data_IF_240263994188
#
_entry.id   IF_240263994188
#
_cell.length_a   1.000
_cell.length_b   1.000
_cell.length_c   1.000
_cell.angle_alpha   90.00
_cell.angle_beta   90.00
_cell.angle_gamma   90.00
#
_symmetry.space_group_name_H-M   'P 1'
#
loop_
_entity.id
_entity.type
_entity.pdbx_description
1 polymer ?
#
# COMPACT_ATOMS: atom_id res chain seq x y z
N UNK A 1 -2.62 2.94 -12.25
CA UNK A 1 -4.05 1.72 -12.54
C UNK A 1 -5.04 2.63 -12.35
N UNK A 2 -6.56 2.88 -13.23
CA UNK A 2 -7.52 3.17 -12.60
C UNK A 2 -8.22 2.18 -13.11
N UNK A 3 -8.85 2.05 -12.17
CA UNK A 3 -10.22 0.57 -11.54
C UNK A 3 -10.86 1.06 -12.46
N UNK A 4 -11.57 0.45 -13.45
CA UNK A 4 -13.11 0.28 -14.10
C UNK A 4 -14.08 0.46 -12.92
N UNK A 5 -14.96 1.76 -12.76
CA UNK A 5 -15.98 1.96 -11.62
C UNK A 5 -17.12 2.23 -12.16
N UNK A 6 -18.89 1.43 -11.88
CA UNK A 6 -19.88 1.46 -12.00
C UNK A 6 -20.46 3.13 -11.82
N UNK A 7 -21.16 3.70 -12.51
CA UNK A 7 -21.53 5.24 -12.53
C UNK A 7 -21.71 5.93 -11.00
N UNK A 8 -21.38 6.78 -10.54
CA UNK A 8 -21.78 7.56 -9.12
C UNK A 8 -21.00 6.73 -8.34
N UNK A 9 -19.94 5.73 -8.33
CA UNK A 9 -18.69 4.63 -7.63
C UNK A 9 -17.28 5.78 -7.67
N UNK A 10 -17.10 5.98 -7.10
CA UNK A 10 -15.35 6.45 -6.73
C UNK A 10 -14.45 5.83 -5.82
N UNK A 11 -12.97 5.77 -6.53
CA UNK A 11 -11.94 5.46 -5.43
C UNK A 11 -11.66 6.77 -4.42
N UNK A 12 -11.70 6.15 -3.11
CA UNK A 12 -11.80 7.02 -2.55
C UNK A 12 -10.45 7.98 -1.96
N UNK A 13 -9.38 7.03 -2.49
CA UNK A 13 -7.85 7.70 -2.35
C UNK A 13 -7.26 8.73 -4.02
N UNK A 14 -8.45 8.45 -4.86
CA UNK A 14 -8.07 8.87 -6.06
C UNK A 14 -8.84 10.22 -5.61
N UNK A 15 -9.96 10.54 -5.63
CA UNK A 15 -10.77 11.24 -4.95
C UNK A 15 -10.12 12.43 -4.44
N UNK A 16 -9.87 11.96 -3.27
CA UNK A 16 -9.13 12.86 -1.79
C UNK A 16 -7.54 13.83 -2.13
N UNK A 17 -6.97 12.59 -2.89
CA UNK A 17 -5.18 12.67 -3.25
C UNK A 17 -4.80 12.89 -4.18
N UNK A 18 -6.19 12.69 -5.25
CA UNK A 18 -5.61 12.90 -6.87
C UNK A 18 -5.00 11.52 -7.42
N UNK A 19 -4.89 11.28 -8.76
CA UNK A 19 -3.91 10.40 -9.68
C UNK A 19 -2.41 10.39 -9.10
N UNK A 20 -2.34 10.78 -8.16
CA UNK A 20 -0.62 10.75 -7.96
C UNK A 20 -0.24 9.66 -7.40
N UNK A 21 0.16 8.74 -8.38
CA UNK A 21 0.68 7.54 -7.97
C UNK A 21 2.45 7.41 -8.03
N UNK A 22 2.74 8.74 -7.40
CA UNK A 22 4.26 9.04 -6.86
C UNK A 22 4.96 8.14 -5.90
N UNK A 23 4.31 6.85 -5.62
CA UNK A 23 4.71 6.16 -5.02
C UNK A 23 4.88 5.79 -3.36
N UNK A 24 3.68 7.17 -3.05
CA UNK A 24 3.48 7.32 -1.62
C UNK A 24 2.13 6.17 -1.35
N UNK A 25 1.17 6.35 -1.83
CA UNK A 25 0.09 5.93 -1.74
C UNK A 25 -0.11 4.04 -1.79
N UNK A 26 1.31 3.37 -2.03
CA UNK A 26 1.45 2.15 -1.98
C UNK A 26 0.93 1.15 -1.04
N UNK A 27 -0.46 -0.05 -0.79
CA UNK A 27 -0.58 -0.70 0.54
C UNK A 27 0.07 -2.03 0.62
N UNK A 28 0.42 -2.23 -0.68
CA UNK A 28 1.07 -3.95 -0.28
C UNK A 28 2.71 -3.65 -1.01
N UNK A 29 3.48 -3.81 -0.17
CA UNK A 29 5.22 -4.09 -0.43
C UNK A 29 5.23 -5.77 -0.67
N UNK A 30 5.44 -5.96 -1.69
CA UNK A 30 5.91 -7.68 -2.18
C UNK A 30 7.38 -8.08 -1.24
N UNK A 31 7.82 -7.27 -0.95
CA UNK A 31 9.71 -7.31 -0.17
C UNK A 31 9.75 -8.75 0.76
N UNK A 32 7.98 -8.90 1.37
CA UNK A 32 7.92 -9.75 2.38
C UNK A 32 8.30 -11.46 1.59
N UNK A 33 7.45 -11.67 0.07
CA UNK A 33 7.79 -12.72 -0.35
C UNK A 33 8.87 -12.66 -1.64
N UNK A 34 10.40 -11.44 -1.33
CA UNK A 34 11.21 -11.75 -1.82
C UNK A 34 12.10 -12.80 -1.33
N UNK A 35 12.60 -14.12 -2.39
CA UNK A 35 12.85 -14.86 -1.75
C UNK A 35 14.93 -14.71 -2.46
N UNK A 36 15.27 -13.68 -2.58
CA UNK A 36 16.84 -13.48 -3.17
C UNK A 36 17.42 -14.69 -3.23
N UNK A 37 17.79 -15.21 -1.80
CA UNK A 37 18.60 -16.47 -2.14
C UNK A 37 18.41 -17.44 -2.97
N UNK A 38 16.99 -17.58 -3.30
CA UNK A 38 16.29 -18.70 -3.89
C UNK A 38 16.51 -18.17 -5.89
N UNK A 39 16.65 -17.56 -5.88
CA UNK A 39 16.54 -16.97 -6.99
C UNK A 39 17.83 -16.14 -7.55
N UNK A 40 19.54 -16.89 -7.06
CA UNK A 40 20.08 -16.73 -7.29
C UNK A 40 20.77 -15.36 -7.31
N UNK A 41 20.52 -14.54 -6.43
CA UNK A 41 20.39 -12.71 -6.17
C UNK A 41 19.34 -11.95 -6.88
N UNK A 42 18.85 -12.68 -7.89
CA UNK A 42 17.84 -11.62 -8.75
C UNK A 42 17.22 -10.74 -7.59
N UNK A 43 16.55 -9.82 -7.44
CA UNK A 43 15.60 -9.13 -7.10
C UNK A 43 14.79 -8.08 -8.17
N UNK A 44 13.67 -8.22 -8.10
CA UNK A 44 12.95 -7.47 -8.92
C UNK A 44 12.82 -6.09 -8.71
N UNK A 45 12.92 -5.04 -9.51
CA UNK A 45 12.62 -3.00 -9.18
C UNK A 45 11.81 -3.24 -8.17
N UNK A 46 12.27 -2.25 -7.11
CA UNK A 46 11.73 -2.12 -6.02
C UNK A 46 10.33 -1.07 -6.39
N UNK A 47 10.39 -0.53 -7.09
CA UNK A 47 9.13 0.39 -7.50
C UNK A 47 8.13 -0.98 -8.00
N UNK A 48 8.34 -1.69 -8.94
CA UNK A 48 7.35 -2.76 -9.49
C UNK A 48 7.10 -3.59 -7.90
N UNK A 49 7.47 -3.56 -7.46
CA UNK A 49 7.14 -4.74 -5.58
C UNK A 49 6.07 -3.93 -4.68
N UNK A 50 5.90 -2.49 -5.02
CA UNK A 50 4.71 -1.65 -4.70
C UNK A 50 2.88 -1.73 -5.30
N UNK A 51 2.23 -1.70 -4.49
CA UNK A 51 0.96 -1.88 -4.96
C UNK A 51 -0.05 -1.26 -4.30
N UNK A 52 -0.82 -0.42 -4.78
CA UNK A 52 -2.27 0.00 -4.25
C UNK A 52 -3.42 -1.14 -4.22
N UNK A 53 -3.25 -2.09 -3.36
CA UNK A 53 -3.74 -3.37 -3.64
C UNK A 53 -5.15 -3.26 -2.55
N UNK A 54 -5.22 -2.18 -1.47
CA UNK A 54 -6.73 -1.66 -0.61
C UNK A 54 -6.80 -0.75 -1.16
N UNK A 55 -7.97 -0.74 -0.87
CA UNK A 55 -8.88 0.52 -1.84
C UNK A 55 -10.43 0.31 -1.01
N UNK A 56 -10.70 2.00 -0.76
CA UNK A 56 -12.33 2.27 -0.71
C UNK A 56 -12.72 2.57 -1.63
N UNK A 57 -14.08 1.81 -2.49
CA UNK A 57 -14.55 2.36 -3.36
C UNK A 57 -16.07 2.54 -2.63
N UNK A 58 -16.67 3.72 -3.13
CA UNK A 58 -17.52 4.32 -2.67
C UNK A 58 -18.89 4.81 -3.50
N UNK A 59 -19.81 4.26 -2.95
CA UNK A 59 -21.36 5.89 -3.83
C UNK A 59 -21.67 5.74 -2.20
N UNK A 60 -21.41 6.95 -2.21
CA UNK A 60 -22.32 7.89 -1.16
C UNK A 60 -23.34 8.51 -1.44
N UNK A 61 -24.44 8.41 -0.78
CA UNK A 61 -25.74 9.58 -0.95
C UNK A 61 -25.91 10.34 0.43
N UNK A 62 -25.98 10.03 1.48
CA UNK A 62 -26.07 10.80 2.47
C UNK A 62 -24.79 10.98 3.63
N UNK A 63 -23.58 10.84 2.60
CA UNK A 63 -22.17 10.96 3.27
C UNK A 63 -21.44 11.66 2.10
N UNK A 64 -20.66 12.40 2.62
CA UNK A 64 -19.08 12.79 1.67
C UNK A 64 -18.25 12.26 2.19
N UNK A 65 -16.99 12.05 1.26
CA UNK A 65 -15.50 11.92 1.86
C UNK A 65 -14.76 12.81 2.36
N UNK A 66 -14.37 12.87 3.37
CA UNK A 66 -13.71 13.72 4.35
C UNK A 66 -11.78 13.35 4.24
N UNK A 67 -11.68 12.35 4.92
CA UNK A 67 -10.06 12.66 4.79
C UNK A 67 -9.81 10.55 4.41
N UNK A 68 -8.70 10.25 3.75
CA UNK A 68 -7.94 9.01 3.97
C UNK A 68 -6.89 9.38 4.14
N UNK A 69 -5.89 8.24 5.23
CA UNK A 69 -5.24 8.44 5.56
C UNK A 69 -4.21 7.00 5.60
N UNK A 70 -3.15 6.99 5.56
CA UNK A 70 -2.35 6.02 5.47
C UNK A 70 -1.39 5.36 6.28
N UNK A 71 -1.63 4.32 7.12
CA UNK A 71 -1.51 3.95 8.28
C UNK A 71 -0.06 2.51 8.40
N UNK A 72 1.19 1.99 9.25
CA UNK A 72 1.72 1.34 9.24
C UNK A 72 3.16 1.49 8.96
N UNK A 73 3.23 2.87 8.48
CA UNK A 73 4.87 2.92 8.47
C UNK A 73 5.40 3.96 9.94
N UNK A 74 5.24 3.76 10.64
CA UNK A 74 5.75 4.86 11.80
C UNK A 74 6.49 3.47 12.76
N UNK A 75 6.97 2.48 12.07
CA UNK A 75 7.57 1.46 13.08
C UNK A 75 6.88 0.80 14.26
N UNK A 76 5.55 1.25 14.78
CA UNK A 76 5.14 0.86 15.70
C UNK A 76 4.88 -0.76 15.38
N UNK A 77 5.07 -1.91 16.65
CA UNK A 77 4.64 -3.00 16.82
C UNK A 77 5.41 -4.11 16.68
N UNK A 78 5.71 -5.25 15.96
CA UNK A 78 6.86 -6.32 15.97
C UNK A 78 7.65 -5.75 14.67
N UNK A 79 9.07 -5.89 14.98
CA UNK A 79 10.27 -5.93 13.59
C UNK A 79 10.44 -7.09 13.17
N UNK A 80 10.45 -7.37 11.90
CA UNK A 80 10.60 -8.67 11.62
C UNK A 80 12.29 -8.50 11.12
N UNK A 81 12.79 -9.26 10.49
CA UNK A 81 14.02 -9.15 9.58
C UNK A 81 14.47 -10.29 8.73
N UNK A 82 14.40 -10.13 7.52
CA UNK A 82 14.76 -10.64 6.45
C UNK A 82 16.25 -10.68 5.76
N UNK A 83 16.78 -11.95 5.42
CA UNK A 83 18.50 -11.68 4.79
C UNK A 83 17.62 -11.59 2.92
N UNK A 84 18.44 -10.68 2.30
CA UNK A 84 17.91 -10.12 1.34
C UNK A 84 19.17 -10.34 0.42
N UNK A 85 19.69 -11.19 0.57
CA UNK A 85 21.11 -11.65 -0.11
C UNK A 85 22.62 -12.70 0.13
N UNK A 86 22.88 -13.06 -0.76
CA UNK A 86 24.03 -14.29 -0.04
C UNK A 86 24.72 -13.59 0.90
N UNK A 87 25.30 -12.24 0.56
CA UNK A 87 26.02 -11.08 1.38
C UNK A 87 25.48 -10.73 2.72
N UNK A 88 24.38 -11.16 3.47
CA UNK A 88 24.28 -11.26 5.07
C UNK A 88 23.49 -9.73 4.98
N UNK A 89 23.00 -8.83 3.96
CA UNK A 89 22.48 -7.89 3.76
C UNK A 89 20.90 -8.02 4.71
N UNK A 90 20.59 -7.23 5.82
CA UNK A 90 19.40 -8.03 6.16
C UNK A 90 18.11 -6.54 6.13
N UNK A 91 17.15 -6.94 5.84
CA UNK A 91 16.04 -6.16 5.83
C UNK A 91 15.13 -5.76 7.14
N UNK A 92 14.74 -4.82 7.66
CA UNK A 92 13.55 -4.52 8.67
C UNK A 92 12.66 -4.87 7.76
N UNK A 93 11.59 -5.79 8.27
CA UNK A 93 10.26 -5.96 7.76
C UNK A 93 9.30 -4.92 8.67
N UNK A 94 8.59 -4.44 7.98
CA UNK A 94 7.03 -3.64 8.85
C UNK A 94 6.76 -4.86 9.33
N UNK A 95 5.70 -4.53 10.68
CA UNK A 95 4.71 -5.28 11.31
C UNK A 95 3.82 -6.22 9.84
N UNK A 96 3.31 -5.86 9.30
CA UNK A 96 2.60 -6.72 7.76
C UNK A 96 3.02 -5.84 6.22
N UNK A 97 3.47 -7.07 5.50
CA UNK A 97 3.04 -6.65 3.84
C UNK A 97 2.35 -5.75 3.00
N UNK A 98 0.82 -5.51 4.50
CA UNK A 98 0.65 -4.20 3.85
C UNK A 98 0.39 -3.23 5.04
N UNK A 99 0.07 -2.17 4.32
CA UNK A 99 0.32 -0.76 5.06
C UNK A 99 -1.63 -0.44 5.38
N UNK A 100 -2.01 -0.07 6.33
CA UNK A 100 -3.38 0.45 6.50
C UNK A 100 -4.03 1.50 5.72
N UNK A 101 -4.99 1.77 5.76
CA UNK A 101 -5.72 2.64 5.21
C UNK A 101 -7.24 3.21 6.54
N UNK A 102 -7.29 4.37 6.40
CA UNK A 102 -8.51 4.82 7.35
C UNK A 102 -9.40 5.83 6.76
N UNK A 103 -10.23 5.43 6.13
CA UNK A 103 -11.35 6.58 5.79
C UNK A 103 -12.15 7.16 6.73
N UNK A 104 -11.98 8.40 6.78
CA UNK A 104 -12.95 9.31 7.10
C UNK A 104 -14.24 9.84 6.43
N UNK A 105 -15.77 9.31 6.49
CA UNK A 105 -16.71 9.88 6.09
C UNK A 105 -17.62 10.67 7.01
N UNK A 106 -18.09 12.10 6.36
CA UNK A 106 -18.78 12.64 6.79
C UNK A 106 -20.15 13.11 6.40
N UNK A 107 -21.45 13.17 7.52
CA UNK A 107 -22.71 13.73 6.30
C UNK A 107 -22.37 14.61 5.93
N UNK A 108 -23.25 14.85 4.72
CA UNK A 108 -23.17 16.08 3.51
C UNK A 108 -23.70 17.55 4.33
#
# INVERSE_FOLDING_TARGET
MPLPLPDGWVDAWTALRGQDDSGLGWTYDAVWEVEATKFNGHVADYESMRKRSDRFVCKLKDYKLGSIELIGDKGIGPQYTKPMSVYDHVIHLPPSCHRGLVLTIVPK
#
